data_IF_590646073150
#
_entry.id   IF_590646073150
#
_cell.length_a   1.000
_cell.length_b   1.000
_cell.length_c   1.000
_cell.angle_alpha   90.00
_cell.angle_beta   90.00
_cell.angle_gamma   90.00
#
_symmetry.space_group_name_H-M   'P 1'
#
loop_
_entity.id
_entity.type
_entity.pdbx_description
1 polymer ?
#
# COMPACT_ATOMS: atom_id res chain seq x y z
N UNK A 1 11.40 69.67 -28.38
CA UNK A 1 12.55 69.58 -29.38
C UNK A 1 12.86 68.50 -28.54
N UNK A 2 12.89 66.67 -29.34
CA UNK A 2 13.73 66.16 -29.95
C UNK A 2 15.42 66.32 -29.20
N UNK A 3 15.50 65.09 -29.56
CA UNK A 3 17.47 63.74 -29.25
C UNK A 3 17.42 64.47 -27.44
N UNK A 4 17.20 63.31 -26.88
CA UNK A 4 18.56 62.38 -27.28
C UNK A 4 18.09 60.71 -26.85
N UNK A 5 18.39 59.92 -27.96
CA UNK A 5 18.81 58.93 -28.29
C UNK A 5 19.67 58.24 -27.57
N UNK A 6 19.66 56.94 -27.28
CA UNK A 6 20.71 55.90 -26.77
C UNK A 6 21.02 55.59 -25.57
N UNK A 7 20.65 55.13 -24.98
CA UNK A 7 21.36 53.98 -23.84
C UNK A 7 20.83 52.80 -23.31
N UNK A 8 21.08 51.80 -23.39
CA UNK A 8 20.80 49.95 -22.97
C UNK A 8 19.45 49.27 -23.75
N UNK A 9 19.89 49.50 -25.16
CA UNK A 9 19.03 48.52 -25.84
C UNK A 9 20.41 47.16 -25.64
N UNK A 10 19.42 46.60 -24.14
CA UNK A 10 20.05 45.07 -24.38
C UNK A 10 19.39 44.41 -23.12
N UNK A 11 18.27 44.23 -22.89
CA UNK A 11 17.51 43.86 -21.43
C UNK A 11 16.30 42.77 -22.42
N UNK A 12 16.00 43.03 -23.54
CA UNK A 12 14.65 41.96 -23.95
C UNK A 12 15.66 40.88 -24.67
N UNK A 13 14.47 39.84 -24.05
CA UNK A 13 15.09 38.25 -24.20
C UNK A 13 16.27 37.99 -23.10
N UNK A 14 15.92 37.55 -21.99
CA UNK A 14 16.04 36.41 -21.25
C UNK A 14 15.48 35.95 -20.45
N UNK A 15 15.40 34.70 -19.89
CA UNK A 15 14.78 34.16 -19.13
C UNK A 15 13.10 34.48 -18.88
N UNK A 16 12.22 34.20 -20.07
CA UNK A 16 10.82 33.81 -19.70
C UNK A 16 11.02 32.12 -19.87
N UNK A 17 11.77 31.50 -18.81
CA UNK A 17 11.56 29.56 -19.07
C UNK A 17 11.89 29.92 -17.67
N UNK A 18 11.12 29.76 -16.39
CA UNK A 18 10.79 28.60 -15.26
C UNK A 18 9.20 28.91 -15.02
N UNK A 19 8.84 28.55 -15.95
CA UNK A 19 7.50 27.25 -15.73
C UNK A 19 8.21 25.92 -15.27
N UNK A 20 8.60 25.90 -13.88
CA UNK A 20 9.37 24.78 -13.27
C UNK A 20 8.06 23.99 -13.11
N UNK A 21 7.82 22.91 -14.17
CA UNK A 21 7.07 21.93 -14.14
C UNK A 21 7.11 21.09 -12.75
N UNK A 22 6.11 21.59 -11.45
CA UNK A 22 6.42 20.78 -10.42
C UNK A 22 5.61 19.46 -11.06
N UNK A 23 6.15 18.61 -11.52
CA UNK A 23 5.68 17.29 -11.60
C UNK A 23 5.92 16.56 -10.26
N UNK A 24 4.98 16.96 -9.57
CA UNK A 24 4.98 16.43 -8.27
C UNK A 24 4.55 14.69 -8.50
N UNK A 25 5.81 13.86 -8.38
CA UNK A 25 6.11 12.56 -8.81
C UNK A 25 4.75 12.08 -8.17
N UNK A 26 3.65 11.43 -8.27
CA UNK A 26 2.82 10.79 -7.82
C UNK A 26 3.49 9.49 -6.89
N UNK A 27 3.10 9.64 -6.06
CA UNK A 27 3.38 8.38 -5.08
C UNK A 27 3.08 7.11 -6.00
N UNK A 28 4.64 6.40 -5.70
CA UNK A 28 3.88 4.82 -6.56
C UNK A 28 2.73 4.33 -5.89
N UNK A 29 1.75 4.02 -6.04
CA UNK A 29 0.35 3.68 -5.34
C UNK A 29 0.15 1.74 -5.59
N UNK A 30 1.25 1.31 -6.22
CA UNK A 30 1.31 0.02 -6.38
C UNK A 30 0.40 -0.49 -7.39
N UNK A 31 0.44 -1.64 -7.91
CA UNK A 31 -0.81 -1.59 -8.53
C UNK A 31 -2.34 -1.82 -8.25
N UNK A 32 -3.19 -2.08 -9.36
CA UNK A 32 -4.53 -1.90 -8.73
C UNK A 32 -5.49 -3.45 -7.77
N UNK A 33 -4.55 -4.68 -8.53
CA UNK A 33 -4.91 -6.11 -8.23
C UNK A 33 -3.24 -6.20 -7.32
N UNK A 34 -3.48 -7.07 -6.84
CA UNK A 34 -2.61 -7.94 -6.46
C UNK A 34 -2.43 -9.26 -6.09
N UNK A 35 -1.79 -10.35 -6.59
CA UNK A 35 -1.92 -11.86 -5.81
C UNK A 35 -1.15 -11.93 -4.98
N UNK A 36 -1.41 -12.44 -3.60
CA UNK A 36 -0.60 -12.60 -2.40
C UNK A 36 -0.70 -13.98 -2.10
N UNK A 37 0.61 -14.63 -2.04
CA UNK A 37 0.97 -16.03 -1.93
C UNK A 37 0.85 -16.89 -3.14
N UNK A 38 1.63 -15.66 -4.05
CA UNK A 38 1.43 -16.54 -5.90
C UNK A 38 1.84 -17.94 -6.02
N UNK A 39 3.34 -18.12 -5.33
CA UNK A 39 3.74 -19.45 -5.30
C UNK A 39 3.34 -20.76 -4.10
N UNK A 40 2.55 -20.18 -3.24
CA UNK A 40 1.31 -20.73 -2.50
C UNK A 40 0.21 -21.65 -3.07
N UNK A 41 0.12 -22.94 -2.41
CA UNK A 41 -1.11 -23.89 -3.11
C UNK A 41 -2.54 -22.97 -3.18
N UNK A 42 -2.64 -21.79 -2.15
CA UNK A 42 -3.97 -21.03 -2.17
C UNK A 42 -3.24 -19.68 -2.48
N UNK A 43 -3.34 -19.22 -3.09
CA UNK A 43 -2.58 -17.63 -3.44
C UNK A 43 -4.03 -17.04 -3.31
N UNK A 44 -4.01 -15.74 -2.04
CA UNK A 44 -5.28 -15.09 -2.20
C UNK A 44 -5.44 -13.81 -3.15
N UNK A 45 -6.54 -13.62 -4.19
CA UNK A 45 -6.61 -12.26 -4.42
C UNK A 45 -7.23 -11.13 -3.91
N UNK A 46 -6.10 -10.06 -3.96
CA UNK A 46 -6.14 -8.49 -3.20
C UNK A 46 -6.89 -7.82 -4.66
N UNK A 47 -8.32 -6.56 -4.31
CA UNK A 47 -8.47 -5.70 -4.73
C UNK A 47 -7.52 -4.27 -4.28
N UNK A 48 -6.15 -4.15 -4.41
CA UNK A 48 -5.58 -3.17 -3.87
C UNK A 48 -5.82 -1.77 -4.01
N UNK A 49 -6.33 -1.46 -4.89
CA UNK A 49 -6.58 0.15 -5.30
C UNK A 49 -8.39 0.12 -4.60
N UNK A 50 -8.95 -1.36 -4.22
CA UNK A 50 -9.91 -0.84 -3.37
C UNK A 50 -10.47 -0.30 -2.02
N UNK A 51 -9.16 -1.17 -1.42
CA UNK A 51 -9.01 -1.43 -0.36
C UNK A 51 -7.95 0.60 -0.20
N UNK A 52 -7.33 0.81 -0.82
CA UNK A 52 -6.15 1.98 -1.10
C UNK A 52 -7.49 3.79 -1.14
N UNK A 53 -8.53 3.16 -1.65
CA UNK A 53 -9.51 3.92 -1.74
C UNK A 53 -10.51 4.42 -0.23
N UNK A 54 -10.84 2.78 0.39
CA UNK A 54 -11.61 3.06 1.62
C UNK A 54 -10.10 2.75 3.05
N UNK A 55 -9.34 2.46 2.84
CA UNK A 55 -8.41 2.27 4.27
C UNK A 55 -6.78 3.05 4.16
N UNK A 56 -6.64 3.79 5.08
CA UNK A 56 -5.20 4.28 4.90
C UNK A 56 -3.26 3.11 4.79
N UNK A 57 -3.00 3.40 4.25
CA UNK A 57 -1.56 2.41 3.64
C UNK A 57 -1.43 1.79 5.15
N UNK A 58 -1.01 2.65 6.49
CA UNK A 58 -1.23 2.33 7.60
C UNK A 58 -1.88 1.13 7.91
N UNK A 59 -2.90 0.62 7.67
CA UNK A 59 -3.76 0.02 7.95
C UNK A 59 -3.46 -1.15 7.74
N UNK A 60 -2.43 -1.68 6.81
CA UNK A 60 -1.81 -2.50 5.99
C UNK A 60 -0.22 -2.81 6.36
N UNK A 61 0.74 -1.70 6.06
CA UNK A 61 1.97 -1.64 5.69
C UNK A 61 2.63 -1.28 7.27
N UNK A 62 3.06 -2.02 7.57
CA UNK A 62 3.75 -2.04 9.12
C UNK A 62 4.83 -1.82 8.67
N UNK A 63 5.98 -1.50 9.40
CA UNK A 63 7.61 -2.09 9.78
C UNK A 63 8.35 -2.82 11.07
N UNK A 64 8.92 -3.18 10.96
CA UNK A 64 9.69 -4.17 12.35
C UNK A 64 10.92 -3.70 12.93
N UNK A 65 10.86 -3.69 13.85
CA UNK A 65 12.07 -3.49 14.63
C UNK A 65 12.20 -4.79 15.67
N UNK A 66 13.50 -5.32 15.47
CA UNK A 66 13.74 -6.97 16.49
C UNK A 66 12.53 -7.58 16.74
N UNK A 67 12.36 -7.91 15.19
CA UNK A 67 10.97 -8.58 15.70
C UNK A 67 9.78 -8.29 16.07
N UNK A 68 9.23 -6.88 16.30
CA UNK A 68 8.29 -6.64 16.71
C UNK A 68 7.67 -5.09 15.60
N UNK A 69 6.05 -5.51 15.38
CA UNK A 69 5.51 -4.14 14.57
C UNK A 69 6.34 -2.81 14.84
N UNK A 70 6.00 -2.13 13.99
CA UNK A 70 6.25 -0.37 14.04
C UNK A 70 5.65 -0.30 13.21
N UNK A 71 5.28 1.50 13.74
CA UNK A 71 3.81 1.58 12.77
C UNK A 71 4.71 2.39 11.35
N UNK A 72 3.64 2.29 10.58
CA UNK A 72 4.18 3.07 8.93
C UNK A 72 4.62 4.15 8.98
N UNK A 73 5.43 4.32 8.05
CA UNK A 73 6.21 6.17 7.60
C UNK A 73 5.77 5.76 6.22
N UNK A 74 5.91 7.22 5.41
CA UNK A 74 5.76 7.35 4.35
C UNK A 74 7.21 6.91 3.37
N UNK A 75 8.23 7.27 3.96
CA UNK A 75 9.68 7.31 3.37
C UNK A 75 9.73 5.32 3.39
N UNK A 76 9.18 4.70 4.17
CA UNK A 76 9.51 3.39 4.51
C UNK A 76 9.23 2.70 2.85
N UNK A 77 10.17 1.91 2.61
CA UNK A 77 10.10 0.82 1.05
C UNK A 77 9.11 -0.24 1.47
N UNK A 78 7.90 -0.21 1.04
CA UNK A 78 7.21 -1.71 1.02
C UNK A 78 7.35 -2.74 0.46
N UNK A 79 7.87 -3.71 1.35
CA UNK A 79 8.49 -4.83 0.59
C UNK A 79 6.92 -6.24 0.93
N UNK A 80 7.22 -7.30 0.16
CA UNK A 80 6.06 -7.83 0.12
C UNK A 80 5.94 -8.76 1.45
N UNK A 81 4.70 -9.30 1.95
CA UNK A 81 4.66 -9.47 3.28
C UNK A 81 5.63 -11.16 3.51
N UNK A 82 5.86 -11.87 2.79
CA UNK A 82 6.35 -12.73 2.91
C UNK A 82 8.30 -12.94 3.12
N UNK A 83 8.97 -11.39 2.95
CA UNK A 83 9.95 -10.84 3.33
C UNK A 83 10.40 -11.52 4.79
N UNK A 84 9.20 -10.97 5.71
CA UNK A 84 9.25 -11.05 7.14
C UNK A 84 8.68 -12.12 7.38
N UNK A 85 7.00 -12.41 7.02
CA UNK A 85 6.08 -13.43 7.92
C UNK A 85 6.55 -14.68 6.95
N UNK A 86 7.98 -14.93 7.90
CA UNK A 86 8.18 -16.34 7.11
C UNK A 86 9.08 -16.73 8.54
N UNK A 87 9.25 -18.64 7.92
CA UNK A 87 9.71 -19.62 9.84
C UNK A 87 11.37 -18.90 9.66
N UNK A 88 12.18 -17.91 9.05
CA UNK A 88 13.21 -17.70 9.55
C UNK A 88 13.35 -16.41 9.81
N UNK A 89 12.69 -15.96 9.52
CA UNK A 89 12.80 -13.94 10.25
C UNK A 89 11.49 -13.84 11.49
N UNK A 90 10.15 -14.50 11.66
CA UNK A 90 9.60 -14.42 12.35
C UNK A 90 9.40 -15.87 13.14
N UNK A 91 10.11 -17.15 13.23
CA UNK A 91 9.79 -17.87 13.44
C UNK A 91 9.47 -18.08 14.88
N UNK A 92 8.61 -18.84 14.96
CA UNK A 92 7.61 -19.24 16.12
C UNK A 92 6.71 -17.82 17.28
N UNK A 93 6.51 -16.91 16.32
CA UNK A 93 5.88 -15.49 16.64
C UNK A 93 4.63 -16.05 16.53
N UNK A 94 3.76 -15.55 17.44
CA UNK A 94 2.37 -15.39 17.51
C UNK A 94 1.42 -14.32 17.69
N UNK A 95 0.19 -14.12 16.99
CA UNK A 95 -0.92 -13.25 17.71
C UNK A 95 -2.00 -14.29 18.10
N UNK A 96 -2.27 -14.21 18.99
CA UNK A 96 -3.02 -15.44 19.43
C UNK A 96 -3.28 -16.75 19.24
N UNK A 97 -3.96 -17.67 18.42
CA UNK A 97 -3.76 -18.79 17.09
C UNK A 97 -3.10 -18.41 16.21
N UNK A 98 -2.92 -17.64 15.84
CA UNK A 98 -2.09 -17.26 14.56
C UNK A 98 -0.52 -17.51 14.23
N UNK A 99 -0.02 -18.37 13.51
CA UNK A 99 1.33 -17.76 13.27
C UNK A 99 2.18 -17.05 12.06
N UNK A 100 2.86 -15.72 12.96
CA UNK A 100 2.81 -14.73 12.23
C UNK A 100 4.00 -15.33 11.16
N UNK A 101 5.08 -16.22 12.16
CA UNK A 101 5.92 -16.97 11.32
C UNK A 101 5.31 -17.48 9.50
N UNK A 102 4.16 -17.09 9.04
CA UNK A 102 3.10 -17.52 7.73
C UNK A 102 2.74 -16.74 7.59
N UNK A 103 2.39 -16.69 6.13
CA UNK A 103 2.12 -15.53 5.19
C UNK A 103 0.09 -15.65 5.61
N UNK A 104 -0.09 -17.50 5.73
CA UNK A 104 -1.53 -17.39 6.12
C UNK A 104 -1.86 -16.87 7.81
N UNK A 105 -0.63 -17.14 8.52
CA UNK A 105 -1.35 -16.37 9.69
C UNK A 105 -1.27 -14.58 9.48
N UNK A 106 -0.36 -14.12 9.11
CA UNK A 106 -0.42 -12.82 8.68
C UNK A 106 -1.47 -12.51 8.25
N UNK A 107 -1.80 -12.55 6.99
CA UNK A 107 -3.40 -12.59 6.40
C UNK A 107 -4.65 -12.99 6.61
N UNK A 108 -4.72 -13.62 7.59
CA UNK A 108 -5.91 -14.10 8.24
C UNK A 108 -5.66 -13.49 9.78
N UNK A 109 -5.01 -13.29 10.39
CA UNK A 109 -4.92 -12.52 11.69
C UNK A 109 -4.94 -10.70 11.19
N UNK A 110 -5.08 -10.32 9.80
CA UNK A 110 -5.04 -8.92 9.98
C UNK A 110 -6.14 -8.78 8.46
N UNK A 111 -6.27 -9.31 7.56
CA UNK A 111 -7.26 -9.31 6.88
C UNK A 111 -8.73 -10.10 6.60
N UNK A 112 -8.64 -11.44 7.13
CA UNK A 112 -9.87 -11.89 7.71
C UNK A 112 -10.63 -11.87 9.00
N UNK A 113 -9.69 -11.07 9.82
CA UNK A 113 -10.18 -10.54 11.11
C UNK A 113 -11.24 -9.25 11.11
N UNK A 114 -10.34 -8.03 10.05
CA UNK A 114 -11.04 -7.12 9.63
C UNK A 114 -12.57 -7.71 8.92
N UNK A 115 -12.54 -8.53 8.07
CA UNK A 115 -13.18 -8.55 7.11
C UNK A 115 -14.63 -9.41 7.81
N UNK A 116 -14.06 -9.93 8.82
CA UNK A 116 -15.38 -10.85 10.15
C UNK A 116 -16.12 -9.78 10.56
N UNK A 117 -15.18 -8.50 11.26
CA UNK A 117 -15.54 -7.43 12.00
C UNK A 117 -16.31 -6.68 11.03
N UNK A 118 -16.31 -6.36 9.77
CA UNK A 118 -17.51 -5.71 9.00
C UNK A 118 -18.30 -6.24 8.50
N UNK A 119 -18.01 -7.37 8.51
CA UNK A 119 -19.39 -8.48 7.98
C UNK A 119 -20.56 -8.60 8.88
N UNK A 120 -20.01 -8.33 10.30
CA UNK A 120 -20.83 -8.54 11.88
C UNK A 120 -21.60 -6.75 11.78
N UNK A 121 -20.44 -5.95 11.16
CA UNK A 121 -21.20 -4.60 11.45
C UNK A 121 -22.31 -4.01 10.41
N UNK A 122 -21.83 -4.97 8.89
CA UNK A 122 -22.72 -4.38 7.22
C UNK A 122 -22.96 -5.76 6.95
N UNK A 123 -24.78 -5.89 6.88
CA UNK A 123 -25.20 -6.62 6.54
C UNK A 123 -24.97 -6.85 4.57
N UNK A 124 -24.69 -5.92 4.02
CA UNK A 124 -24.44 -5.90 2.84
C UNK A 124 -22.70 -6.16 2.42
N UNK A 125 -21.76 -6.74 3.16
CA UNK A 125 -20.95 -6.68 3.99
C UNK A 125 -20.98 -8.04 3.38
N UNK A 126 -21.93 -8.77 4.96
CA UNK A 126 -21.91 -10.51 4.74
C UNK A 126 -22.56 -10.80 4.09
N UNK A 127 -23.24 -10.04 3.07
CA UNK A 127 -24.31 -10.53 1.85
C UNK A 127 -23.04 -11.12 1.03
N UNK A 128 -22.09 -9.76 1.42
CA UNK A 128 -20.74 -10.81 0.15
C UNK A 128 -20.20 -11.29 0.43
N UNK A 129 -20.26 -11.58 1.24
CA UNK A 129 -19.30 -12.98 2.16
C UNK A 129 -17.98 -12.84 2.09
N UNK A 130 -17.62 -11.61 2.67
CA UNK A 130 -15.97 -11.11 2.98
C UNK A 130 -15.40 -12.01 3.77
N UNK A 131 -15.84 -12.49 4.31
CA UNK A 131 -14.96 -13.17 5.66
C UNK A 131 -15.11 -14.91 4.99
N UNK A 132 -15.29 -15.37 3.81
CA UNK A 132 -15.71 -16.90 3.01
C UNK A 132 -14.05 -16.63 2.73
N UNK A 133 -13.83 -18.06 2.91
CA UNK A 133 -12.65 -18.46 2.35
C UNK A 133 -12.29 -18.54 0.46
N UNK A 134 -14.10 -18.25 -0.30
CA UNK A 134 -13.84 -18.50 -1.71
C UNK A 134 -13.70 -17.31 -2.35
N UNK A 135 -14.04 -16.12 -1.63
CA UNK A 135 -13.93 -14.83 -1.62
C UNK A 135 -12.23 -14.21 -1.98
N UNK A 136 -11.51 -14.42 -1.25
CA UNK A 136 -10.22 -14.41 -1.17
C UNK A 136 -9.38 -15.64 -2.10
N UNK A 137 -9.83 -17.16 -2.09
CA UNK A 137 -9.09 -17.86 -2.53
C UNK A 137 -10.04 -18.19 -3.61
N UNK A 138 -10.21 -17.52 -4.63
CA UNK A 138 -11.50 -18.35 -5.33
C UNK A 138 -10.37 -19.56 -6.08
N UNK A 139 -11.50 -20.55 -6.76
CA UNK A 139 -11.31 -21.78 -7.63
C UNK A 139 -10.67 -21.53 -9.00
N UNK A 140 -9.73 -21.90 -8.83
CA UNK A 140 -9.50 -21.88 -10.48
C UNK A 140 -10.12 -22.90 -11.34
#
# INVERSE_FOLDING_TARGET
>A
MLKKIFACGVMSLLIMSCAAILAFAAADQGPAEVTLGESGKKPAVFPHKKHQDAFKCAECHHGMADGKQVPYTEAQKVEKCETCHNATVLAGKMKDKLALDTLKGAGHGNCLECHKTKANEDAALKEKKLDKCETCHPKK
#
